data_IF_397637856631
#
_entry.id   IF_397637856631
#
_cell.length_a   1.000
_cell.length_b   1.000
_cell.length_c   1.000
_cell.angle_alpha   90.00
_cell.angle_beta   90.00
_cell.angle_gamma   90.00
#
_symmetry.space_group_name_H-M   'P 1'
#
loop_
_entity.id
_entity.type
_entity.pdbx_description
1 polymer ?
#
# COMPACT_ATOMS: atom_id res chain seq x y z
N UNK A 1 31.26 -24.57 14.84
CA UNK A 1 29.35 -24.31 15.47
C UNK A 1 28.96 -25.02 14.42
N UNK A 2 28.22 -25.88 14.71
CA UNK A 2 27.26 -26.83 14.91
C UNK A 2 26.13 -26.07 13.80
N UNK A 3 26.05 -26.87 12.54
CA UNK A 3 25.40 -26.85 11.33
C UNK A 3 23.87 -26.26 11.47
N UNK A 4 23.13 -26.85 12.82
CA UNK A 4 21.88 -26.27 13.07
C UNK A 4 21.94 -25.28 13.97
N UNK A 5 22.82 -24.61 14.58
CA UNK A 5 23.02 -22.92 14.82
C UNK A 5 23.14 -22.60 13.77
N UNK A 6 24.10 -22.06 13.08
CA UNK A 6 23.78 -21.53 11.49
C UNK A 6 22.74 -21.44 10.89
N UNK A 7 22.15 -22.93 10.62
CA UNK A 7 20.32 -22.79 10.00
C UNK A 7 19.43 -21.72 10.51
N UNK A 8 19.14 -22.27 12.23
CA UNK A 8 18.52 -21.25 12.99
C UNK A 8 18.91 -19.55 12.66
N UNK A 9 20.34 -19.58 12.60
CA UNK A 9 20.38 -18.36 12.86
C UNK A 9 20.12 -17.54 11.46
N UNK A 10 20.28 -17.86 9.86
CA UNK A 10 19.80 -17.81 8.78
C UNK A 10 17.95 -17.82 8.89
N UNK A 11 17.70 -18.69 9.63
CA UNK A 11 16.02 -18.49 9.41
C UNK A 11 15.55 -17.22 10.27
N UNK A 12 16.44 -16.73 11.41
CA UNK A 12 15.86 -15.58 12.05
C UNK A 12 15.91 -14.19 11.81
N UNK A 13 16.94 -14.50 10.36
CA UNK A 13 17.58 -13.39 9.42
C UNK A 13 16.48 -13.14 8.67
N UNK A 14 16.25 -14.45 8.04
CA UNK A 14 15.07 -14.33 6.87
C UNK A 14 13.74 -13.74 7.25
N UNK A 15 12.86 -14.62 8.45
CA UNK A 15 11.99 -13.96 8.86
C UNK A 15 11.81 -12.47 9.20
N UNK A 16 13.04 -12.21 9.85
CA UNK A 16 13.41 -10.36 10.26
C UNK A 16 12.92 -9.37 8.72
N UNK A 17 13.54 -10.08 7.65
CA UNK A 17 13.97 -9.64 6.38
C UNK A 17 12.94 -9.60 5.83
N UNK A 18 11.86 -10.50 5.79
CA UNK A 18 10.92 -10.54 5.20
C UNK A 18 9.78 -9.59 5.46
N UNK A 19 9.54 -9.42 7.38
CA UNK A 19 8.97 -8.95 7.46
C UNK A 19 9.49 -7.32 7.44
N UNK A 20 10.67 -6.69 7.18
CA UNK A 20 11.33 -5.14 6.97
C UNK A 20 10.66 -5.06 5.75
N UNK A 21 10.94 -5.79 4.67
CA UNK A 21 9.82 -5.84 3.32
C UNK A 21 8.70 -5.63 2.96
N UNK A 22 7.73 -6.28 4.12
CA UNK A 22 6.67 -6.34 4.12
C UNK A 22 5.78 -5.07 4.87
N UNK A 23 6.74 -4.47 6.09
CA UNK A 23 6.22 -3.18 6.49
C UNK A 23 6.81 -2.21 5.44
N UNK A 24 7.84 -1.72 4.71
CA UNK A 24 8.61 -1.16 3.70
C UNK A 24 7.46 -1.13 2.37
N UNK A 25 7.03 -2.08 2.32
CA UNK A 25 5.75 -2.15 0.95
C UNK A 25 4.76 -1.80 1.16
N UNK A 26 4.16 -1.59 2.55
CA UNK A 26 2.71 -1.26 3.12
C UNK A 26 2.71 0.56 3.38
N UNK A 27 4.24 0.70 4.31
CA UNK A 27 4.69 2.34 4.18
C UNK A 27 4.45 2.71 3.19
N UNK A 28 5.50 2.49 1.34
CA UNK A 28 5.32 2.89 0.10
C UNK A 28 3.83 2.92 -0.35
N UNK A 29 3.30 2.28 -0.02
CA UNK A 29 1.55 2.24 -0.50
C UNK A 29 0.61 3.07 -0.13
N UNK A 30 0.82 3.30 1.20
CA UNK A 30 0.55 4.34 2.29
C UNK A 30 0.81 5.95 1.64
N UNK A 31 2.04 6.13 1.36
CA UNK A 31 3.00 7.41 0.82
C UNK A 31 2.29 7.56 -0.37
N UNK A 32 1.90 6.68 -1.40
CA UNK A 32 0.92 6.87 -3.00
C UNK A 32 -0.31 7.17 -2.67
N UNK A 33 -1.06 6.62 -1.74
CA UNK A 33 -2.07 7.00 -1.05
C UNK A 33 -2.29 8.50 -0.79
N UNK A 34 -0.93 9.25 -0.32
CA UNK A 34 -1.64 10.06 0.16
C UNK A 34 -0.96 11.64 -0.58
N UNK A 35 -2.23 12.02 -1.01
CA UNK A 35 -2.43 13.48 -1.69
C UNK A 35 -2.33 14.41 -1.49
N UNK A 36 -1.55 15.46 -2.10
CA UNK A 36 -1.59 16.94 -1.34
C UNK A 36 -2.03 17.31 -2.64
N UNK A 37 -2.86 18.57 -1.96
CA UNK A 37 -3.20 19.99 -2.79
C UNK A 37 -3.87 20.95 -2.13
N UNK A 38 -3.27 22.06 -2.32
CA UNK A 38 -3.35 23.41 -2.32
C UNK A 38 -3.18 23.64 -0.69
N UNK A 39 -2.10 22.89 -0.19
CA UNK A 39 -1.69 23.06 1.59
C UNK A 39 -2.48 21.83 2.28
N UNK A 40 -3.42 21.05 1.65
CA UNK A 40 -3.76 20.00 2.51
C UNK A 40 -3.93 18.65 2.08
N UNK A 41 -3.83 17.41 2.59
CA UNK A 41 -3.37 16.43 2.64
C UNK A 41 -4.35 15.22 2.77
N UNK A 42 -4.92 14.37 1.49
CA UNK A 42 -5.97 14.28 1.51
C UNK A 42 -5.19 12.48 1.46
N UNK A 43 -6.05 10.88 1.85
CA UNK A 43 -5.76 10.15 2.10
C UNK A 43 -6.85 9.61 1.70
N UNK A 44 -5.93 9.03 0.13
CA UNK A 44 -7.13 8.27 -0.80
C UNK A 44 -7.58 6.95 -0.17
N UNK A 45 -9.03 7.18 -0.09
CA UNK A 45 -9.53 5.94 0.20
C UNK A 45 -10.91 5.60 -0.74
N UNK A 46 -11.30 4.34 -0.70
CA UNK A 46 -12.50 4.03 -1.45
C UNK A 46 -14.22 5.48 -1.08
N UNK A 47 -13.83 5.58 -0.10
CA UNK A 47 -15.04 6.37 0.82
C UNK A 47 -14.63 7.80 0.17
N UNK A 48 -13.16 8.18 -0.02
CA UNK A 48 -13.41 9.65 -0.57
C UNK A 48 -13.40 9.67 -1.97
N UNK A 49 -13.05 8.68 -2.78
CA UNK A 49 -13.88 8.63 -4.28
C UNK A 49 -14.96 8.72 -4.21
N UNK A 50 -15.54 7.73 -3.80
CA UNK A 50 -17.04 6.92 -3.54
C UNK A 50 -17.92 8.59 -3.29
N UNK A 51 -17.62 9.65 -2.39
CA UNK A 51 -17.73 10.56 -2.00
C UNK A 51 -17.80 11.76 -2.95
N UNK A 52 -16.50 11.74 -3.75
CA UNK A 52 -16.60 13.09 -4.48
C UNK A 52 -17.25 12.31 -5.91
N UNK A 53 -17.80 11.30 -6.59
CA UNK A 53 -18.44 10.78 -7.56
C UNK A 53 -19.70 10.73 -6.78
N UNK A 54 -20.01 11.50 -5.93
CA UNK A 54 -21.78 11.57 -5.34
C UNK A 54 -21.81 12.97 -5.58
N UNK A 55 -20.90 13.93 -4.89
CA UNK A 55 -20.96 15.34 -5.16
C UNK A 55 -21.11 15.53 -6.73
N UNK A 56 -20.25 14.84 -7.66
CA UNK A 56 -19.75 15.59 -9.26
C UNK A 56 -21.80 14.66 -9.90
N UNK A 57 -22.23 13.34 -9.44
CA UNK A 57 -23.49 13.40 -10.26
C UNK A 57 -24.66 14.44 -9.34
N UNK A 58 -24.32 14.90 -8.38
CA UNK A 58 -25.10 16.25 -8.10
C UNK A 58 -25.05 17.31 -8.06
N UNK A 59 -24.43 17.43 -9.65
CA UNK A 59 -24.08 18.47 -10.63
C UNK A 59 -22.98 19.49 -10.09
N UNK A 60 -22.41 18.97 -8.57
CA UNK A 60 -21.43 19.84 -8.22
C UNK A 60 -19.82 20.23 -8.76
N UNK A 61 -20.03 21.14 -9.35
CA UNK A 61 -18.45 21.21 -10.09
C UNK A 61 -17.35 21.73 -8.90
N UNK A 62 -17.79 22.62 -7.95
CA UNK A 62 -16.21 22.39 -6.43
C UNK A 62 -16.85 22.04 -5.36
N UNK A 63 -16.51 21.40 -4.51
CA UNK A 63 -16.81 21.16 -3.06
C UNK A 63 -15.72 21.80 -1.87
N UNK A 64 -15.97 22.22 -0.91
CA UNK A 64 -15.04 22.29 0.24
C UNK A 64 -14.41 20.40 0.55
N UNK A 65 -13.55 20.07 0.82
CA UNK A 65 -13.48 18.76 1.66
C UNK A 65 -12.55 18.87 2.75
N UNK A 66 -13.23 17.76 3.67
CA UNK A 66 -12.05 17.93 5.05
C UNK A 66 -10.74 16.58 4.84
N UNK A 67 -9.19 17.69 5.13
CA UNK A 67 -8.00 16.43 5.38
C UNK A 67 -8.27 16.07 5.93
N UNK A 68 -6.88 15.33 6.25
CA UNK A 68 -6.76 13.85 7.61
C UNK A 68 -6.54 15.36 8.54
N UNK A 69 -6.14 16.53 8.41
CA UNK A 69 -6.06 17.32 9.75
C UNK A 69 -7.15 18.41 9.99
N UNK A 70 -8.67 17.82 9.19
CA UNK A 70 -9.42 18.85 9.57
C UNK A 70 -9.51 20.46 8.63
N UNK A 71 -8.56 20.34 7.65
CA UNK A 71 -8.55 21.06 7.26
C UNK A 71 -9.65 21.70 6.20
N UNK A 72 -10.46 22.55 6.19
CA UNK A 72 -11.04 22.90 4.82
C UNK A 72 -10.46 23.30 3.45
N UNK A 73 -10.48 22.43 2.56
CA UNK A 73 -9.50 22.72 1.35
C UNK A 73 -11.12 23.21 0.36
N UNK A 74 -10.87 23.24 -0.79
CA UNK A 74 -11.69 23.95 -2.23
C UNK A 74 -10.89 23.03 -2.68
N UNK A 75 -11.79 22.02 -3.55
CA UNK A 75 -10.71 21.31 -4.65
C UNK A 75 -12.34 21.23 -6.28
N UNK A 76 -11.05 21.12 -7.21
CA UNK A 76 -12.50 20.86 -8.53
C UNK A 76 -12.42 19.61 -8.10
N UNK A 77 -14.01 19.19 -8.45
CA UNK A 77 -14.37 17.72 -8.23
C UNK A 77 -13.90 16.70 -9.62
N UNK A 78 -14.02 17.22 -10.29
CA UNK A 78 -13.50 16.54 -11.69
C UNK A 78 -12.10 16.32 -11.86
N UNK A 79 -11.40 16.97 -11.48
CA UNK A 79 -9.74 16.80 -12.12
C UNK A 79 -9.61 16.07 -10.67
N UNK A 80 -9.86 16.32 -9.46
CA UNK A 80 -9.62 15.65 -8.33
C UNK A 80 -9.75 14.12 -8.30
N UNK A 81 -10.73 14.15 -9.33
CA UNK A 81 -11.99 12.68 -8.75
C UNK A 81 -10.99 11.68 -9.94
N UNK A 82 -10.74 12.37 -11.04
CA UNK A 82 -9.35 11.66 -11.94
C UNK A 82 -8.06 11.45 -11.47
N UNK A 83 -7.78 12.36 -10.96
CA UNK A 83 -6.26 12.08 -10.03
C UNK A 83 -6.07 10.97 -8.97
N UNK A 84 -7.04 11.39 -8.06
CA UNK A 84 -7.01 10.13 -6.99
C UNK A 84 -7.70 8.96 -7.32
N UNK A 85 -8.37 8.86 -8.35
CA UNK A 85 -8.77 7.30 -8.80
C UNK A 85 -7.46 6.44 -9.73
N UNK A 86 -6.69 7.62 -10.79
CA UNK A 86 -5.81 6.70 -10.82
C UNK A 86 -4.32 6.44 -9.95
N UNK A 87 -4.47 7.45 -9.30
CA UNK A 87 -2.86 6.79 -8.56
C UNK A 87 -3.57 5.82 -7.20
N UNK A 88 -4.77 5.26 -6.92
CA UNK A 88 -5.42 4.42 -6.27
C UNK A 88 -5.39 3.43 -7.17
N UNK A 89 -5.55 3.11 -8.20
CA UNK A 89 -5.62 2.57 -9.20
C UNK A 89 -3.95 1.95 -9.73
N UNK A 90 -2.94 3.15 -9.51
CA UNK A 90 -1.81 2.31 -9.45
C UNK A 90 -1.04 1.64 -8.32
N UNK A 91 -1.37 2.87 -7.52
CA UNK A 91 -0.63 2.06 -5.73
C UNK A 91 -1.38 0.93 -5.76
N UNK A 92 -2.61 0.50 -5.55
CA UNK A 92 -3.21 -0.60 -5.43
C UNK A 92 -2.75 -1.84 -6.28
N UNK A 93 -2.23 -2.40 -7.60
CA UNK A 93 -2.02 -2.85 -8.77
C UNK A 93 -0.73 -2.97 -8.49
N UNK A 94 0.40 -2.15 -7.62
CA UNK A 94 2.10 -2.39 -7.61
C UNK A 94 1.76 -3.00 -6.33
N UNK A 95 0.88 -2.39 -5.01
CA UNK A 95 0.64 -3.23 -4.23
C UNK A 95 0.31 -4.77 -4.38
N UNK A 96 -0.22 -5.06 -5.30
CA UNK A 96 -0.40 -6.27 -5.56
C UNK A 96 0.78 -7.10 -6.07
N UNK A 97 1.09 -6.21 -7.22
CA UNK A 97 2.10 -7.35 -7.88
C UNK A 97 3.95 -7.60 -7.17
N UNK A 98 3.98 -6.53 -5.99
CA UNK A 98 5.01 -6.56 -4.83
C UNK A 98 4.63 -7.85 -3.82
N UNK A 99 3.18 -7.58 -3.74
CA UNK A 99 2.84 -8.97 -2.51
C UNK A 99 2.88 -10.23 -3.09
N UNK A 100 2.43 -10.32 -4.55
CA UNK A 100 2.74 -11.64 -4.89
C UNK A 100 3.87 -12.01 -4.66
N UNK A 101 4.96 -11.44 -5.28
CA UNK A 101 6.13 -11.54 -5.17
C UNK A 101 6.81 -12.25 -3.68
N UNK A 102 6.22 -11.54 -2.88
CA UNK A 102 6.58 -11.63 -1.16
C UNK A 102 5.86 -12.82 -1.09
N UNK A 103 4.96 -12.72 -1.25
CA UNK A 103 4.56 -14.48 -1.38
C UNK A 103 4.66 -15.99 -1.90
N UNK A 104 5.35 -15.51 -3.38
CA UNK A 104 6.10 -16.84 -3.65
C UNK A 104 6.98 -16.88 -3.01
N UNK A 105 8.38 -16.00 -2.77
CA UNK A 105 9.38 -16.16 -1.91
C UNK A 105 9.28 -16.88 -0.61
N UNK A 106 8.02 -16.44 -0.13
CA UNK A 106 7.68 -17.24 1.20
C UNK A 106 7.26 -18.50 0.70
N UNK A 107 6.55 -19.15 -0.03
CA UNK A 107 6.52 -20.49 -0.71
C UNK A 107 8.03 -21.31 -0.90
N UNK A 108 8.79 -20.54 -1.51
CA UNK A 108 9.92 -21.45 -2.37
C UNK A 108 10.93 -21.30 -1.05
N UNK A 109 10.87 -20.83 0.05
CA UNK A 109 11.58 -21.25 1.25
C UNK A 109 10.92 -22.34 1.66
N UNK A 110 9.92 -22.36 1.77
CA UNK A 110 8.75 -23.39 2.59
C UNK A 110 8.92 -24.47 1.86
N UNK A 111 9.88 -24.46 0.60
CA UNK A 111 9.62 -26.07 -0.02
C UNK A 111 11.31 -26.18 0.39
N UNK A 112 12.41 -25.38 -0.13
CA UNK A 112 13.51 -25.73 -0.08
C UNK A 112 13.49 -26.28 1.62
N UNK A 113 12.86 -25.58 2.65
CA UNK A 113 13.22 -26.38 4.09
C UNK A 113 12.50 -27.76 4.27
N UNK A 114 11.17 -28.26 3.29
CA UNK A 114 10.72 -29.62 3.20
C UNK A 114 11.68 -30.56 3.08
N UNK A 115 12.25 -30.46 1.92
CA UNK A 115 13.30 -30.95 1.22
C UNK A 115 14.82 -31.12 2.17
N UNK A 116 15.54 -30.33 3.09
CA UNK A 116 16.21 -30.46 3.72
C UNK A 116 15.99 -31.29 5.09
N UNK A 117 15.06 -31.48 5.59
CA UNK A 117 14.15 -32.31 6.87
C UNK A 117 14.81 -33.36 6.61
N UNK A 118 13.98 -33.62 5.11
CA UNK A 118 14.33 -35.41 5.08
C UNK A 118 15.38 -35.76 4.65
N UNK A 119 16.81 -35.47 5.14
CA UNK A 119 18.16 -35.85 4.84
C UNK A 119 18.94 -35.84 6.05
#
# INVERSE_FOLDING_TARGET
>A
MSSKLTKALEFANYRTTLNIQHNNLKAKVQTLLNYSINGGTFEISQTLISFVKVLIDQEHNKAVLLDIYNNPIEVELQSFLEEITSRYFEATNEYHAEYQKLRKSRKVHKLIDLDIDDK
#
